data_IF_022239209140
#
_entry.id   IF_022239209140
#
_cell.length_a   1.000
_cell.length_b   1.000
_cell.length_c   1.000
_cell.angle_alpha   90.00
_cell.angle_beta   90.00
_cell.angle_gamma   90.00
#
_symmetry.space_group_name_H-M   'P 1'
#
loop_
_entity.id
_entity.type
_entity.pdbx_description
1 polymer ?
#
# COMPACT_ATOMS: atom_id res chain seq x y z
N UNK A 1 28.59 72.00 12.71
CA UNK A 1 28.08 71.60 11.47
C UNK A 1 27.37 70.04 12.88
N UNK A 2 26.30 70.16 12.64
CA UNK A 2 25.44 68.83 13.34
C UNK A 2 24.79 67.88 12.64
N UNK A 3 25.87 66.73 12.87
CA UNK A 3 25.65 65.39 11.79
C UNK A 3 23.90 64.53 12.60
N UNK A 4 23.61 64.62 11.77
CA UNK A 4 21.74 64.10 12.13
C UNK A 4 21.99 62.80 12.79
N UNK A 5 21.47 62.42 13.45
CA UNK A 5 20.92 61.14 13.83
C UNK A 5 20.63 59.98 13.22
N UNK A 6 20.99 58.86 13.18
CA UNK A 6 21.06 57.43 12.72
C UNK A 6 19.94 57.29 12.71
N UNK A 7 18.87 57.38 12.20
CA UNK A 7 17.23 56.15 12.51
C UNK A 7 18.01 54.87 13.07
N UNK A 8 17.51 54.06 13.87
CA UNK A 8 17.33 52.62 14.21
C UNK A 8 16.88 51.76 12.95
N UNK A 9 17.74 51.22 12.07
CA UNK A 9 17.01 50.25 11.60
C UNK A 9 16.33 49.06 11.83
N UNK A 10 14.68 49.04 11.71
CA UNK A 10 13.90 48.06 12.36
C UNK A 10 14.28 46.61 12.18
N UNK A 11 14.72 46.23 13.18
CA UNK A 11 14.48 44.77 13.22
C UNK A 11 12.68 44.05 12.55
N UNK A 12 12.86 44.46 11.26
CA UNK A 12 12.13 43.62 10.46
C UNK A 12 12.93 42.00 10.28
N UNK A 13 12.42 40.89 10.35
CA UNK A 13 12.49 39.56 9.83
C UNK A 13 12.95 38.16 10.74
N UNK A 14 12.98 38.35 12.06
CA UNK A 14 13.36 37.42 12.83
C UNK A 14 11.95 36.38 12.79
N UNK A 15 10.89 36.67 12.87
CA UNK A 15 9.69 36.04 12.69
C UNK A 15 9.40 35.03 11.12
N UNK A 16 9.85 35.90 10.14
CA UNK A 16 10.20 35.32 8.72
C UNK A 16 11.13 34.23 8.43
N UNK A 17 11.94 34.56 9.35
CA UNK A 17 13.47 33.57 8.79
C UNK A 17 12.90 32.16 9.85
N UNK A 18 12.38 32.85 10.96
CA UNK A 18 11.57 30.97 11.55
C UNK A 18 10.80 30.45 10.93
N UNK A 19 9.79 30.71 10.34
CA UNK A 19 8.77 30.12 9.13
C UNK A 19 9.24 29.58 7.78
N UNK A 20 10.70 30.09 7.59
CA UNK A 20 11.30 29.61 6.51
C UNK A 20 12.01 28.50 6.52
N UNK A 21 12.59 28.06 8.03
CA UNK A 21 13.07 27.45 8.58
C UNK A 21 13.03 25.94 9.14
N UNK A 22 11.21 26.83 9.40
CA UNK A 22 10.31 25.39 9.62
C UNK A 22 9.65 24.86 8.05
N UNK A 23 9.62 25.84 7.38
CA UNK A 23 8.90 25.35 5.84
C UNK A 23 9.95 24.57 4.99
N UNK A 24 11.47 24.05 5.36
CA UNK A 24 12.30 23.42 4.97
C UNK A 24 12.33 22.06 5.57
N UNK A 25 11.63 21.79 6.81
CA UNK A 25 10.75 20.05 7.34
C UNK A 25 9.64 19.72 6.39
N UNK A 26 9.37 20.61 6.01
CA UNK A 26 8.02 20.41 5.75
C UNK A 26 7.76 19.86 4.01
N UNK A 27 8.29 19.57 2.75
CA UNK A 27 9.15 18.99 2.64
C UNK A 27 9.62 17.30 2.74
N UNK A 28 10.70 17.28 3.87
CA UNK A 28 10.96 16.01 4.53
C UNK A 28 9.97 15.28 5.37
N UNK A 29 8.87 16.02 6.01
CA UNK A 29 7.48 15.24 6.55
C UNK A 29 6.30 14.86 5.82
N UNK A 30 6.71 15.45 4.95
CA UNK A 30 5.59 14.86 3.64
C UNK A 30 6.38 13.33 2.72
N UNK A 31 7.83 13.55 2.50
CA UNK A 31 8.20 11.96 2.11
C UNK A 31 8.31 11.21 2.80
N UNK A 32 8.35 11.46 4.53
CA UNK A 32 8.26 10.54 5.54
C UNK A 32 6.75 10.03 5.26
N UNK A 33 5.95 11.01 5.11
CA UNK A 33 4.31 10.56 5.41
C UNK A 33 4.09 9.50 4.01
N UNK A 34 4.43 9.93 3.42
CA UNK A 34 4.41 9.00 1.87
C UNK A 34 5.26 7.37 1.63
N UNK A 35 6.37 7.48 2.50
CA UNK A 35 6.84 6.32 2.59
C UNK A 35 6.25 5.14 3.92
N UNK A 36 5.74 6.37 4.56
CA UNK A 36 4.65 5.24 5.48
C UNK A 36 3.42 4.90 4.95
N UNK A 37 2.58 5.43 4.51
CA UNK A 37 2.08 5.13 3.52
C UNK A 37 2.15 3.85 2.57
N UNK A 38 3.04 3.91 1.72
CA UNK A 38 3.42 3.29 0.96
C UNK A 38 4.00 1.72 1.76
N UNK A 39 4.31 1.69 2.87
CA UNK A 39 4.69 0.58 4.06
C UNK A 39 3.31 0.10 4.29
N UNK A 40 2.32 0.57 4.65
CA UNK A 40 1.20 0.70 4.85
C UNK A 40 0.09 0.06 4.12
N UNK A 41 0.38 0.68 2.67
CA UNK A 41 -1.03 -0.19 1.71
C UNK A 41 0.10 -1.42 1.11
N UNK A 42 0.95 -1.37 1.14
CA UNK A 42 1.24 -2.90 0.69
C UNK A 42 1.45 -3.75 2.04
N UNK A 43 1.23 -3.97 3.15
CA UNK A 43 0.59 -4.26 4.34
C UNK A 43 -0.85 -4.82 4.17
N UNK A 44 -1.18 -3.71 3.83
CA UNK A 44 -2.81 -4.01 3.97
C UNK A 44 -2.84 -4.43 2.32
N UNK A 45 -2.73 -4.65 1.35
CA UNK A 45 -2.68 -5.13 0.56
C UNK A 45 -1.93 -7.08 0.46
N UNK A 46 -1.45 -6.91 0.95
CA UNK A 46 -1.20 -8.94 1.48
C UNK A 46 -1.96 -9.41 2.85
N UNK A 47 -2.44 -8.84 3.02
CA UNK A 47 -3.79 -8.91 4.43
C UNK A 47 -4.69 -9.58 3.61
N UNK A 48 -5.01 -8.33 2.56
CA UNK A 48 -6.68 -8.68 2.09
C UNK A 48 -6.12 -9.64 0.89
N UNK A 49 -5.03 -10.03 0.14
CA UNK A 49 -4.89 -11.13 -0.56
C UNK A 49 -4.82 -12.22 0.68
N UNK A 50 -4.78 -12.87 1.80
CA UNK A 50 -4.15 -13.59 2.06
C UNK A 50 -6.10 -13.87 2.58
N UNK A 51 -6.84 -12.68 3.00
CA UNK A 51 -7.85 -13.19 3.56
C UNK A 51 -8.82 -13.78 2.62
N UNK A 52 -8.82 -13.12 1.32
CA UNK A 52 -9.27 -13.15 -0.32
C UNK A 52 -8.43 -14.85 -0.26
N UNK A 53 -7.58 -15.52 -0.38
CA UNK A 53 -7.13 -16.83 -0.47
C UNK A 53 -8.09 -17.60 0.96
N UNK A 54 -7.72 -17.12 1.63
CA UNK A 54 -9.19 -17.93 2.86
C UNK A 54 -10.20 -18.13 2.23
N UNK A 55 -10.75 -17.05 1.85
CA UNK A 55 -12.16 -17.39 1.49
C UNK A 55 -12.41 -17.92 0.46
N UNK A 56 -11.54 -18.44 -0.99
CA UNK A 56 -11.62 -19.15 -2.16
C UNK A 56 -11.39 -20.54 -1.45
N UNK A 57 -10.43 -21.03 -0.56
CA UNK A 57 -10.56 -22.40 -0.31
C UNK A 57 -11.23 -22.36 0.43
N UNK A 58 -12.20 -22.02 1.23
CA UNK A 58 -13.55 -22.94 1.52
C UNK A 58 -14.59 -22.43 0.66
N UNK A 59 -14.54 -21.78 -0.23
CA UNK A 59 -15.74 -22.09 -0.89
C UNK A 59 -15.26 -23.12 -1.94
N UNK A 60 -14.06 -23.33 -2.71
CA UNK A 60 -13.83 -24.22 -3.05
C UNK A 60 -13.93 -25.80 -2.66
N UNK A 61 -13.90 -25.94 -1.30
CA UNK A 61 -14.07 -26.83 -0.42
C UNK A 61 -15.63 -27.38 -0.54
N UNK A 62 -16.56 -26.30 -0.56
CA UNK A 62 -18.12 -26.81 -0.22
C UNK A 62 -18.76 -26.84 -2.10
N UNK A 63 -17.67 -26.13 -2.61
CA UNK A 63 -18.65 -25.97 -4.29
C UNK A 63 -17.83 -25.96 -5.15
N UNK A 64 -16.77 -26.52 -4.89
CA UNK A 64 -15.58 -27.11 -6.03
C UNK A 64 -14.86 -25.76 -6.69
N UNK A 65 -13.70 -25.66 -7.01
CA UNK A 65 -12.71 -24.91 -7.67
C UNK A 65 -13.61 -23.97 -8.60
N UNK A 66 -14.17 -24.19 -9.36
CA UNK A 66 -14.92 -23.82 -10.40
C UNK A 66 -15.26 -22.26 -9.97
N UNK A 67 -16.44 -22.01 -9.26
CA UNK A 67 -16.96 -21.76 -7.88
C UNK A 67 -16.22 -20.69 -7.97
N UNK A 68 -15.34 -20.96 -6.77
CA UNK A 68 -14.14 -20.25 -6.30
C UNK A 68 -13.55 -18.82 -6.76
N UNK A 69 -13.74 -18.55 -7.77
CA UNK A 69 -12.87 -17.71 -8.40
C UNK A 69 -14.14 -16.39 -8.05
N UNK A 70 -15.35 -16.45 -8.23
CA UNK A 70 -15.73 -15.54 -8.06
C UNK A 70 -16.44 -14.76 -6.46
N UNK A 71 -16.09 -16.00 -6.09
CA UNK A 71 -16.26 -15.54 -4.38
C UNK A 71 -14.49 -14.96 -3.90
N UNK A 72 -13.51 -15.51 -4.33
CA UNK A 72 -12.68 -14.30 -4.38
C UNK A 72 -12.38 -13.04 -5.01
N UNK A 73 -12.67 -12.74 -5.94
CA UNK A 73 -13.23 -11.56 -6.80
C UNK A 73 -13.38 -10.73 -5.72
N UNK A 74 -14.83 -11.42 -5.78
CA UNK A 74 -16.07 -10.18 -4.75
C UNK A 74 -15.35 -10.28 -3.09
N UNK A 75 -14.47 -10.65 -2.58
CA UNK A 75 -13.57 -10.54 -1.48
C UNK A 75 -12.41 -9.54 -1.70
N UNK A 76 -12.02 -9.37 -2.65
CA UNK A 76 -11.45 -8.20 -3.30
C UNK A 76 -12.01 -6.83 -3.09
N UNK A 77 -11.28 -6.06 -2.47
CA UNK A 77 -11.45 -4.37 -2.57
C UNK A 77 -11.33 -4.00 -4.02
N UNK A 78 -12.35 -3.20 -4.73
CA UNK A 78 -12.00 -2.93 -6.01
C UNK A 78 -11.25 -2.28 -7.11
N UNK A 79 -10.13 -2.15 -6.06
CA UNK A 79 -8.38 -1.02 -6.66
C UNK A 79 -7.66 -2.23 -6.58
N UNK A 80 -8.15 -3.55 -6.70
CA UNK A 80 -7.76 -5.02 -6.52
C UNK A 80 -8.09 -5.71 -7.74
N UNK A 81 -9.20 -5.15 -8.52
CA UNK A 81 -9.45 -5.73 -9.71
C UNK A 81 -8.70 -6.79 -11.00
N UNK A 82 -7.33 -6.57 -10.87
CA UNK A 82 -6.67 -6.96 -11.53
C UNK A 82 -5.74 -8.22 -11.00
N UNK A 83 -5.99 -8.60 -9.86
CA UNK A 83 -5.33 -9.57 -9.30
C UNK A 83 -5.79 -10.84 -10.35
N UNK A 84 -4.14 -11.44 -10.39
CA UNK A 84 -4.15 -13.50 -10.67
C UNK A 84 -4.86 -14.16 -10.00
N UNK A 85 -5.88 -14.63 -10.30
CA UNK A 85 -6.67 -15.73 -9.23
C UNK A 85 -6.65 -16.86 -9.53
N UNK A 86 -6.51 -18.00 -8.72
CA UNK A 86 -6.38 -19.72 -9.49
C UNK A 86 -6.73 -20.31 -7.92
N UNK A 87 -7.43 -20.99 -8.91
CA UNK A 87 -8.17 -22.15 -7.90
C UNK A 87 -7.78 -23.56 -8.59
N UNK A 88 -7.85 -24.56 -7.50
CA UNK A 88 -7.91 -25.74 -8.48
C UNK A 88 -7.65 -27.25 -7.23
N UNK A 89 -7.68 -28.39 -7.60
CA UNK A 89 -6.99 -29.60 -6.81
C UNK A 89 -6.07 -29.64 -6.94
N UNK A 90 -5.38 -30.25 -5.37
CA UNK A 90 -4.09 -30.67 -5.13
C UNK A 90 -3.90 -32.13 -5.76
N UNK A 91 -2.89 -32.87 -5.85
CA UNK A 91 -2.46 -33.83 -6.17
C UNK A 91 -3.10 -35.45 -5.01
N UNK A 92 -3.40 -34.40 -3.58
CA UNK A 92 -3.75 -35.38 -2.70
C UNK A 92 -5.40 -35.36 -2.38
N UNK A 93 -5.95 -34.78 -3.79
CA UNK A 93 -7.26 -34.63 -3.80
C UNK A 93 -7.86 -33.76 -2.79
N UNK A 94 -7.07 -32.87 -2.37
CA UNK A 94 -7.29 -31.56 -1.92
C UNK A 94 -7.99 -30.32 -2.72
N UNK A 95 -8.21 -29.31 -2.01
CA UNK A 95 -8.60 -27.99 -2.88
C UNK A 95 -7.50 -27.20 -2.51
N UNK A 96 -7.34 -25.86 -3.39
CA UNK A 96 -6.53 -24.70 -3.41
C UNK A 96 -7.14 -23.12 -3.69
N UNK A 97 -6.54 -22.36 -3.07
CA UNK A 97 -6.81 -20.77 -3.83
C UNK A 97 -5.75 -20.15 -3.47
N UNK A 98 -5.17 -19.58 -4.93
CA UNK A 98 -4.20 -18.48 -4.36
C UNK A 98 -4.56 -17.37 -5.65
N UNK A 99 -4.14 -16.40 -4.74
CA UNK A 99 -4.40 -14.84 -5.31
C UNK A 99 -3.06 -14.14 -5.15
N UNK A 100 -2.52 -13.76 -6.51
CA UNK A 100 -1.05 -13.29 -6.93
C UNK A 100 -1.85 -11.54 -7.53
N UNK A 101 -1.41 -10.73 -6.41
CA UNK A 101 -1.41 -9.18 -6.69
C UNK A 101 -0.37 -8.69 -6.33
N UNK A 102 -0.26 -7.44 -7.58
CA UNK A 102 1.25 -6.92 -7.89
C UNK A 102 0.75 -5.10 -6.60
N UNK A 103 1.89 -4.97 -6.06
CA UNK A 103 1.52 -4.28 -4.69
C UNK A 103 1.81 -2.31 -5.59
N UNK A 104 0.69 -1.65 -5.57
CA UNK A 104 0.59 -0.61 -6.19
C UNK A 104 1.93 0.16 -4.99
N UNK A 105 3.07 0.72 -5.82
CA UNK A 105 4.00 0.96 -5.22
C UNK A 105 3.78 2.91 -6.36
N UNK A 106 3.90 3.62 -5.48
CA UNK A 106 2.80 5.00 -6.02
C UNK A 106 4.41 5.76 -6.19
N UNK A 107 5.35 5.83 -6.25
CA UNK A 107 6.81 6.37 -6.26
C UNK A 107 7.68 4.98 -7.12
N UNK A 108 7.72 4.97 -8.28
CA UNK A 108 8.64 3.80 -9.05
C UNK A 108 10.27 4.61 -8.52
N UNK A 109 10.44 4.69 -7.32
CA UNK A 109 11.95 5.21 -7.04
C UNK A 109 13.02 3.83 -7.19
N UNK A 110 12.64 2.99 -7.65
CA UNK A 110 13.68 1.72 -7.51
C UNK A 110 13.10 0.67 -8.23
N UNK A 111 12.24 0.62 -9.03
CA UNK A 111 11.90 -0.02 -10.28
C UNK A 111 11.56 -1.34 -9.21
N UNK A 112 10.85 -1.38 -8.56
CA UNK A 112 10.35 -2.25 -7.77
C UNK A 112 8.57 -3.16 -7.78
N UNK A 113 9.00 -3.43 -9.34
CA UNK A 113 7.47 -4.40 -9.24
C UNK A 113 7.10 -5.62 -8.53
N UNK A 114 6.91 -5.68 -7.62
CA UNK A 114 6.45 -6.94 -6.22
C UNK A 114 5.33 -7.47 -6.89
N UNK A 115 5.14 -8.49 -7.14
CA UNK A 115 4.13 -9.50 -6.98
C UNK A 115 4.19 -10.10 -5.70
N UNK A 116 2.84 -9.95 -5.06
CA UNK A 116 2.74 -11.36 -3.65
C UNK A 116 2.10 -12.06 -4.14
N UNK A 117 2.63 -13.47 -3.72
CA UNK A 117 1.23 -14.95 -4.94
C UNK A 117 1.08 -15.28 -2.80
N UNK A 118 -0.31 -15.52 -2.87
CA UNK A 118 -0.36 -16.45 -1.62
C UNK A 118 -1.36 -17.26 -2.28
N UNK A 119 -1.21 -18.96 -1.67
CA UNK A 119 -1.65 -19.71 -1.73
C UNK A 119 -2.83 -20.04 -0.74
N UNK A 120 -3.36 -20.89 -0.58
CA UNK A 120 -4.01 -21.65 0.08
C UNK A 120 -4.58 -22.65 -0.09
N UNK A 121 -3.55 -24.44 0.77
CA UNK A 121 -4.55 -25.56 0.37
C UNK A 121 -5.33 -26.02 1.52
N UNK A 122 -6.51 -26.82 1.39
CA UNK A 122 -6.85 -27.52 2.15
C UNK A 122 -6.87 -29.02 2.03
N UNK A 123 -6.82 -29.62 3.30
CA UNK A 123 -7.45 -31.12 2.71
C UNK A 123 -8.37 -31.75 2.68
N UNK A 124 -8.48 -32.65 1.99
CA UNK A 124 -9.96 -33.24 1.65
C UNK A 124 -10.26 -34.55 2.67
#
# INVERSE_FOLDING_TARGET
>A
MIRPPRRPARRRDDRGSQILEFAAYVPLFLLMAVIALEVFFSFVAVEQAENAARIGARVAEQTGPANAVGAVQNALPPWMDDADIRTGYTDDRGVFAEVAISVPVVFDIASLDYTVTRRVDMAL
#
